data_IF_432810907538
#
_entry.id   IF_432810907538
#
_cell.length_a   1.000
_cell.length_b   1.000
_cell.length_c   1.000
_cell.angle_alpha   90.00
_cell.angle_beta   90.00
_cell.angle_gamma   90.00
#
_symmetry.space_group_name_H-M   'P 1'
#
loop_
_entity.id
_entity.type
_entity.pdbx_description
1 polymer ?
#
# COMPACT_ATOMS: atom_id res chain seq x y z
N UNK A 1 -11.06 -17.40 14.70
CA UNK A 1 -11.55 -16.32 14.43
C UNK A 1 -10.39 -15.89 13.06
N UNK A 2 -10.56 -16.33 12.19
CA UNK A 2 -9.44 -15.71 11.28
C UNK A 2 -9.49 -14.48 10.68
N UNK A 3 -8.23 -13.84 11.20
CA UNK A 3 -8.03 -12.50 11.02
C UNK A 3 -6.94 -12.21 9.78
N UNK A 4 -6.92 -11.07 9.14
CA UNK A 4 -5.88 -11.19 8.44
C UNK A 4 -4.89 -9.49 8.44
N UNK A 5 -4.05 -9.30 8.46
CA UNK A 5 -3.09 -8.17 8.82
C UNK A 5 -2.48 -8.00 7.53
N UNK A 6 -3.09 -6.08 7.38
CA UNK A 6 -3.17 -5.61 5.78
C UNK A 6 -2.03 -4.15 6.00
N UNK A 7 -0.70 -4.09 5.54
CA UNK A 7 -0.05 -3.17 5.25
C UNK A 7 -0.20 -2.06 4.97
N UNK A 8 -1.07 -0.78 4.80
CA UNK A 8 -0.96 0.11 3.87
C UNK A 8 0.05 0.62 4.17
N UNK A 9 0.68 1.40 3.02
CA UNK A 9 1.32 2.35 2.77
C UNK A 9 0.92 3.84 1.82
N UNK A 10 1.67 4.67 2.48
CA UNK A 10 0.50 6.18 1.64
C UNK A 10 2.18 7.03 1.91
N UNK A 11 2.57 7.58 0.68
CA UNK A 11 3.44 8.46 0.89
C UNK A 11 5.00 7.58 1.70
N UNK A 12 4.58 8.54 2.44
CA UNK A 12 6.08 7.92 3.68
C UNK A 12 5.71 7.37 5.31
N UNK A 13 4.12 7.13 5.47
CA UNK A 13 3.42 6.68 6.07
C UNK A 13 2.84 5.32 5.65
N UNK A 14 3.30 4.98 6.98
CA UNK A 14 2.63 2.82 6.64
C UNK A 14 2.15 2.45 7.81
N UNK A 15 1.11 2.50 8.13
CA UNK A 15 -0.25 1.81 9.05
C UNK A 15 -0.30 -0.05 8.22
N UNK A 16 -0.90 -0.53 9.83
CA UNK A 16 -0.81 -2.17 9.70
C UNK A 16 -2.39 -1.98 10.56
N UNK A 17 -3.12 -2.66 9.26
CA UNK A 17 -4.77 -2.83 10.13
C UNK A 17 -4.99 -4.91 10.48
N UNK A 18 -5.62 -4.90 11.28
CA UNK A 18 -5.52 -6.14 11.14
C UNK A 18 -7.19 -5.96 11.50
N UNK A 19 -7.86 -7.16 10.21
CA UNK A 19 -9.14 -6.77 10.04
C UNK A 19 -9.67 -8.57 10.16
N UNK A 20 -11.26 -8.68 10.27
CA UNK A 20 -11.93 -9.96 9.75
C UNK A 20 -11.76 -10.32 8.72
N UNK A 21 -11.67 -11.84 8.25
CA UNK A 21 -11.63 -12.13 6.93
C UNK A 21 -12.98 -11.80 6.28
N UNK A 22 -14.05 -11.73 7.14
CA UNK A 22 -15.41 -11.22 6.50
C UNK A 22 -15.60 -9.90 6.34
N UNK A 23 -14.62 -9.04 7.17
CA UNK A 23 -15.20 -7.68 6.07
C UNK A 23 -15.21 -7.28 4.93
N UNK A 24 -15.86 -6.30 4.93
CA UNK A 24 -16.39 -5.70 3.74
C UNK A 24 -15.52 -4.67 3.26
N UNK A 25 -15.30 -4.59 1.70
CA UNK A 25 -14.97 -3.13 1.13
C UNK A 25 -15.42 -2.04 1.88
N UNK A 26 -16.48 -1.47 2.04
CA UNK A 26 -16.77 -0.45 2.89
C UNK A 26 -16.38 -0.25 3.87
N UNK A 27 -16.40 -1.13 4.97
CA UNK A 27 -16.34 -0.90 6.16
C UNK A 27 -14.34 -0.57 6.06
N UNK A 28 -13.72 -1.42 5.28
CA UNK A 28 -11.91 -1.01 5.25
C UNK A 28 -12.00 0.17 4.79
N UNK A 29 -12.55 0.76 3.82
CA UNK A 29 -12.46 2.23 3.01
C UNK A 29 -12.75 3.01 4.10
N UNK A 30 -13.97 3.00 5.16
CA UNK A 30 -14.00 4.02 6.45
C UNK A 30 -12.97 3.87 6.99
N UNK A 31 -12.63 2.86 7.58
CA UNK A 31 -11.42 2.42 8.72
C UNK A 31 -9.76 3.53 7.92
N UNK A 32 -9.78 3.26 6.70
CA UNK A 32 -8.45 3.95 5.69
C UNK A 32 -8.72 5.52 5.98
N UNK A 33 -9.86 5.67 5.50
CA UNK A 33 -10.03 7.56 5.98
C UNK A 33 -9.80 7.71 6.64
N UNK A 34 -10.59 7.02 8.37
CA UNK A 34 -10.06 7.54 9.67
C UNK A 34 -8.73 7.63 9.53
N UNK A 35 -8.25 6.32 9.64
CA UNK A 35 -6.64 6.88 9.89
C UNK A 35 -5.55 7.44 9.33
N UNK A 36 -6.25 7.67 7.47
CA UNK A 36 -5.42 8.67 6.90
C UNK A 36 -5.94 9.95 7.15
N UNK A 37 -7.21 10.69 7.64
CA UNK A 37 -7.68 11.33 7.83
C UNK A 37 -8.58 12.07 6.77
N UNK A 38 -8.83 11.01 5.57
CA UNK A 38 -8.82 11.36 4.32
C UNK A 38 -10.78 12.25 3.91
N UNK A 39 -10.99 13.27 3.48
CA UNK A 39 -11.71 13.90 3.46
C UNK A 39 -13.36 12.52 3.00
N UNK A 40 -14.40 12.36 3.05
CA UNK A 40 -15.38 11.51 2.49
C UNK A 40 -15.43 11.92 0.96
N UNK A 41 -14.67 13.01 0.65
CA UNK A 41 -15.47 13.94 -0.54
C UNK A 41 -14.08 13.25 -1.29
N UNK A 42 -12.78 13.03 -1.19
CA UNK A 42 -11.75 12.71 -1.42
C UNK A 42 -11.50 11.31 -2.57
N UNK A 43 -11.97 10.93 -3.41
CA UNK A 43 -11.51 9.68 -3.76
C UNK A 43 -10.24 9.28 -3.48
N UNK A 44 -9.97 8.12 -2.87
CA UNK A 44 -8.74 7.60 -3.11
C UNK A 44 -8.32 6.69 -4.20
N UNK A 45 -7.43 5.87 -4.10
CA UNK A 45 -6.80 4.65 -4.69
C UNK A 45 -6.24 3.84 -3.52
N UNK A 46 -6.35 2.33 -3.07
CA UNK A 46 -6.28 1.19 -3.06
C UNK A 46 -5.26 0.20 -3.96
N UNK A 47 -3.82 0.53 -4.15
CA UNK A 47 -3.82 -0.46 -5.01
C UNK A 47 -3.21 -1.82 -4.45
N UNK A 48 -2.84 -3.13 -4.89
CA UNK A 48 -1.91 -4.12 -4.08
C UNK A 48 -1.17 -4.79 -4.48
N UNK A 49 -0.64 -5.52 -4.67
CA UNK A 49 0.36 -6.52 -5.56
C UNK A 49 -0.30 -8.10 -5.45
N UNK A 50 -0.54 -8.56 -5.89
CA UNK A 50 -1.02 -10.37 -6.05
C UNK A 50 -0.34 -11.58 -6.35
N UNK A 51 -0.64 -12.43 -6.22
CA UNK A 51 0.67 -13.86 -6.47
C UNK A 51 1.31 -13.36 -7.73
N UNK A 52 0.59 -13.06 -8.45
CA UNK A 52 1.15 -12.82 -9.81
C UNK A 52 2.16 -12.00 -10.24
N UNK A 53 2.26 -10.68 -9.16
CA UNK A 53 3.36 -9.79 -8.79
C UNK A 53 2.47 -8.87 -9.99
N UNK A 54 1.14 -8.72 -10.26
CA UNK A 54 0.53 -7.61 -10.70
C UNK A 54 0.31 -6.58 -10.05
N UNK A 55 -0.09 -5.10 -9.87
CA UNK A 55 -0.73 -4.26 -9.10
C UNK A 55 -2.21 -3.73 -9.76
N UNK A 56 -2.94 -4.07 -8.83
CA UNK A 56 -4.30 -4.16 -8.62
C UNK A 56 -4.91 -3.28 -8.18
N UNK A 57 -5.79 -2.54 -8.31
CA UNK A 57 -6.55 -1.47 -7.84
C UNK A 57 -7.71 -2.08 -7.25
N UNK A 58 -7.90 -1.98 -5.95
CA UNK A 58 -8.97 -3.05 -4.81
C UNK A 58 -10.30 -1.84 -4.79
N UNK A 59 -11.10 -2.45 -5.31
CA UNK A 59 -12.63 -1.50 -6.01
C UNK A 59 -13.74 -2.63 -5.55
N UNK A 60 -13.55 -3.96 -5.65
CA UNK A 60 -14.62 -5.25 -5.36
C UNK A 60 -14.38 -6.01 -3.72
N UNK A 61 -15.41 -6.00 -3.01
CA UNK A 61 -15.28 -6.94 -2.36
C UNK A 61 -15.13 -8.66 -2.50
N UNK A 62 -15.13 -8.95 -3.63
CA UNK A 62 -14.61 -10.25 -4.19
C UNK A 62 -12.80 -10.18 -4.40
N UNK A 63 -12.51 -9.44 -4.64
CA UNK A 63 -11.00 -9.34 -4.85
C UNK A 63 -10.64 -9.34 -3.42
N UNK A 64 -10.75 -8.21 -2.46
CA UNK A 64 -10.71 -8.38 -1.28
C UNK A 64 -10.80 -9.64 -0.51
N UNK A 65 -11.83 -10.55 -0.85
CA UNK A 65 -12.06 -11.85 0.24
C UNK A 65 -11.22 -12.69 -0.84
N UNK A 66 -10.76 -12.40 -1.67
CA UNK A 66 -9.51 -13.35 -2.31
C UNK A 66 -8.31 -13.15 -1.80
N UNK A 67 -7.99 -12.19 -1.61
CA UNK A 67 -6.87 -11.75 -1.30
C UNK A 67 -6.44 -11.98 0.28
N UNK A 68 -7.64 -11.77 0.80
CA UNK A 68 -7.57 -11.97 2.20
C UNK A 68 -7.46 -13.56 2.71
N UNK A 69 -8.00 -14.14 1.71
CA UNK A 69 -7.55 -15.79 1.41
C UNK A 69 -6.36 -16.57 1.19
N UNK A 70 -5.46 -16.27 0.32
CA UNK A 70 -4.76 -15.89 -0.75
C UNK A 70 -3.59 -16.39 0.43
N UNK A 71 -3.61 -14.99 1.31
CA UNK A 71 -2.10 -14.66 2.65
C UNK A 71 -2.70 -13.34 3.42
N UNK A 72 -2.15 -13.85 5.03
CA UNK A 72 -2.71 -13.28 5.85
C UNK A 72 -1.67 -12.23 6.06
N UNK A 73 -0.86 -11.41 4.97
CA UNK A 73 -0.17 -10.62 4.87
C UNK A 73 0.08 -9.95 4.03
N UNK A 74 -0.85 -9.07 3.04
CA UNK A 74 -0.91 -8.15 2.01
C UNK A 74 -0.37 -6.89 2.25
N UNK A 75 0.21 -6.27 1.18
CA UNK A 75 0.78 -4.63 1.09
C UNK A 75 0.02 -4.48 0.21
N UNK A 76 -0.54 -3.17 0.93
CA UNK A 76 -1.54 -2.14 -0.09
C UNK A 76 -0.42 -0.58 -0.25
N UNK A 77 -0.73 -0.33 -1.30
CA UNK A 77 -0.70 1.01 -1.31
C UNK A 77 -1.42 2.05 -1.21
N UNK A 78 -1.62 2.97 -0.71
CA UNK A 78 -3.00 4.00 -0.93
C UNK A 78 -2.48 4.78 -1.15
N UNK A 79 -3.29 5.74 -2.53
CA UNK A 79 -2.56 6.62 -3.70
C UNK A 79 -4.04 7.71 -3.48
N UNK A 80 -3.73 8.91 -3.51
CA UNK A 80 -4.96 10.23 -3.36
C UNK A 80 -4.58 10.83 -4.59
N UNK A 81 -5.68 11.25 -5.40
CA UNK A 81 -5.29 12.32 -6.20
C UNK A 81 -4.87 13.78 -6.29
N UNK A 82 -4.94 13.60 -4.83
CA UNK A 82 -4.23 15.17 -4.40
C UNK A 82 -2.23 15.11 -4.77
N UNK A 83 -2.32 13.68 -4.24
CA UNK A 83 -0.84 13.55 -4.05
C UNK A 83 -0.16 13.38 -5.97
N UNK A 84 -0.98 13.47 -6.60
CA UNK A 84 0.11 13.55 -8.09
C UNK A 84 0.76 14.18 -8.39
N UNK A 85 0.45 15.67 -7.77
CA UNK A 85 1.21 16.85 -7.88
C UNK A 85 2.42 16.89 -7.37
N UNK A 86 3.01 16.13 -6.73
CA UNK A 86 4.11 15.89 -5.43
C UNK A 86 4.79 14.53 -5.01
N UNK A 87 4.67 13.60 -6.09
CA UNK A 87 5.34 12.52 -5.20
C UNK A 87 6.98 12.09 -6.14
N UNK A 88 7.59 12.05 -5.43
CA UNK A 88 9.04 12.49 -6.11
C UNK A 88 9.08 10.29 -6.27
N UNK A 89 9.25 9.92 -7.13
CA UNK A 89 8.97 8.28 -7.83
C UNK A 89 9.53 7.62 -6.65
N UNK A 90 8.48 7.36 -5.76
CA UNK A 90 8.42 6.78 -4.62
C UNK A 90 8.65 4.85 -5.21
N UNK A 91 9.75 4.62 -5.38
CA UNK A 91 10.22 3.33 -5.83
C UNK A 91 9.99 2.26 -4.80
N UNK A 92 9.02 2.08 -4.80
CA UNK A 92 9.03 0.88 -4.46
C UNK A 92 9.35 -0.20 -3.98
N UNK A 93 10.45 -0.24 -4.36
CA UNK A 93 11.51 -1.50 -5.03
C UNK A 93 13.38 -0.73 -4.64
N UNK A 94 13.30 0.16 -3.84
CA UNK A 94 14.94 0.56 -3.22
C UNK A 94 15.06 -0.27 -1.91
N UNK A 95 15.01 -1.79 -1.93
CA UNK A 95 15.48 -2.44 -1.44
C UNK A 95 16.40 -3.24 -1.56
N UNK A 96 17.13 -2.99 -3.01
CA UNK A 96 18.22 -3.93 -3.97
C UNK A 96 18.90 -3.00 -4.25
N UNK A 97 20.29 -2.61 -3.69
CA UNK A 97 21.46 -2.33 -4.36
C UNK A 97 21.44 -1.55 -4.70
N UNK A 98 22.13 0.03 -4.15
CA UNK A 98 22.88 0.99 -5.01
C UNK A 98 24.32 0.78 -3.45
N UNK A 99 25.25 -0.52 -3.56
CA UNK A 99 26.61 -0.32 -3.37
C UNK A 99 27.40 0.83 -3.65
N UNK A 100 27.54 1.72 -2.67
CA UNK A 100 28.33 2.58 -2.50
C UNK A 100 29.67 2.42 -3.55
N UNK A 101 30.00 2.63 -4.10
CA UNK A 101 31.38 2.75 -5.35
C UNK A 101 31.64 3.89 -4.49
N UNK A 102 32.78 4.00 -3.94
CA UNK A 102 33.89 5.54 -3.55
C UNK A 102 34.70 5.05 -4.70
N UNK A 103 34.50 5.66 -5.79
CA UNK A 103 35.67 6.45 -6.28
C UNK A 103 36.48 7.65 -5.84
N UNK A 104 37.42 6.93 -4.91
CA UNK A 104 38.44 7.95 -4.56
C UNK A 104 39.16 8.39 -5.77
N UNK A 105 39.28 9.60 -6.12
CA UNK A 105 40.14 10.25 -6.82
C UNK A 105 41.26 10.86 -6.25
N UNK A 106 42.29 10.84 -6.26
CA UNK A 106 43.72 10.90 -5.64
C UNK A 106 44.65 12.29 -5.99
N UNK A 107 45.11 13.18 -4.66
CA UNK A 107 45.14 14.53 -5.06
C UNK A 107 46.27 14.83 -5.36
N UNK A 108 46.56 16.28 -6.30
CA UNK A 108 47.62 16.76 -6.87
C UNK A 108 48.09 17.78 -5.90
#
# INVERSE_FOLDING_TARGET
>A
MSTASLKITHLTSVHKLIVPLTIKWADLEEQIRNIFSIPSDTPFLLRYRDEDGDLITLNSDLEFEQVLCTGARVKFLLTLPQDEVDQPDTDWDMSSTSSFDTISEEPV
#
